data_IF_093889760253
#
_entry.id   IF_093889760253
#
_cell.length_a   1.000
_cell.length_b   1.000
_cell.length_c   1.000
_cell.angle_alpha   90.00
_cell.angle_beta   90.00
_cell.angle_gamma   90.00
#
_symmetry.space_group_name_H-M   'P 1'
#
loop_
_entity.id
_entity.type
_entity.pdbx_description
1 polymer ?
#
# COMPACT_ATOMS: atom_id res chain seq x y z
N UNK A 1 8.16 -18.65 33.10
CA UNK A 1 8.92 -18.58 32.57
C UNK A 1 7.91 -17.43 30.97
N UNK A 2 8.14 -16.15 30.85
CA UNK A 2 7.94 -15.23 29.76
C UNK A 2 8.74 -15.68 28.66
N UNK A 3 8.51 -16.34 27.60
CA UNK A 3 9.09 -16.29 26.19
C UNK A 3 8.92 -15.02 25.77
N UNK A 4 9.77 -14.32 25.58
CA UNK A 4 9.83 -12.75 24.90
C UNK A 4 9.26 -13.26 24.04
N UNK A 5 7.82 -12.07 23.29
CA UNK A 5 7.41 -11.78 22.28
C UNK A 5 8.01 -12.06 21.35
N UNK A 6 8.29 -13.27 20.21
CA UNK A 6 8.95 -13.07 18.73
C UNK A 6 8.52 -12.00 18.08
N UNK A 7 7.67 -11.02 18.17
CA UNK A 7 7.57 -9.71 17.68
C UNK A 7 8.52 -8.73 17.95
N UNK A 8 8.75 -8.43 19.36
CA UNK A 8 9.74 -7.84 20.29
C UNK A 8 11.06 -8.06 19.93
N UNK A 9 11.33 -9.48 19.40
CA UNK A 9 12.78 -9.62 19.44
C UNK A 9 12.98 -9.17 17.94
N UNK A 10 12.18 -9.67 17.55
CA UNK A 10 12.22 -8.76 15.43
C UNK A 10 12.23 -7.28 15.56
N UNK A 11 11.48 -6.49 15.99
CA UNK A 11 11.46 -5.03 16.32
C UNK A 11 12.88 -4.83 16.87
N UNK A 12 13.60 -5.38 17.68
CA UNK A 12 15.20 -4.90 18.35
C UNK A 12 16.21 -5.15 17.27
N UNK A 13 16.14 -6.35 16.98
CA UNK A 13 16.99 -6.41 15.66
C UNK A 13 16.89 -5.87 14.54
N UNK A 14 15.80 -5.34 13.87
CA UNK A 14 15.75 -4.80 13.01
C UNK A 14 16.02 -3.07 13.31
N UNK A 15 15.91 -3.00 14.77
CA UNK A 15 16.49 -1.45 15.12
C UNK A 15 17.73 -1.45 15.16
N UNK A 16 18.19 -2.49 15.58
CA UNK A 16 19.95 -2.62 15.40
C UNK A 16 20.45 -2.84 13.93
N UNK A 17 19.78 -3.42 13.17
CA UNK A 17 20.70 -3.71 11.74
C UNK A 17 20.17 -2.01 11.13
N UNK A 18 19.14 -1.09 11.42
CA UNK A 18 18.59 0.29 11.16
C UNK A 18 20.00 0.86 11.84
N UNK A 19 20.83 1.32 12.56
CA UNK A 19 21.29 1.85 13.49
C UNK A 19 22.72 1.63 13.12
N UNK A 20 23.19 0.36 12.65
CA UNK A 20 24.39 0.14 12.38
C UNK A 20 24.88 0.08 10.79
N UNK A 21 24.06 -0.41 9.89
CA UNK A 21 23.90 -0.90 8.60
C UNK A 21 23.20 0.26 8.08
N UNK A 22 22.48 1.12 8.12
CA UNK A 22 21.68 2.15 7.35
C UNK A 22 21.66 3.39 8.00
N UNK A 23 22.86 3.84 8.40
CA UNK A 23 23.42 5.02 9.03
C UNK A 23 24.18 5.98 8.08
N UNK A 24 23.40 6.27 6.90
CA UNK A 24 23.61 7.06 5.58
C UNK A 24 25.32 6.89 4.96
N UNK A 25 25.79 5.68 5.20
CA UNK A 25 26.50 4.86 4.26
C UNK A 25 26.52 5.22 2.88
N UNK A 26 26.83 5.43 1.97
CA UNK A 26 26.74 4.99 0.65
C UNK A 26 26.27 3.90 0.23
N UNK A 27 26.96 2.56 0.78
CA UNK A 27 26.54 1.67 0.69
C UNK A 27 26.58 0.83 1.59
N UNK A 28 25.87 -0.49 1.09
CA UNK A 28 25.47 -1.16 2.91
C UNK A 28 25.17 -2.85 2.35
N UNK A 29 25.81 -3.55 2.59
CA UNK A 29 25.61 -4.89 2.38
C UNK A 29 24.96 -5.37 3.87
N UNK A 30 24.07 -6.37 3.97
CA UNK A 30 23.62 -7.35 4.84
C UNK A 30 23.36 -8.29 4.32
N UNK A 31 23.82 -9.63 5.46
CA UNK A 31 23.47 -10.40 4.90
C UNK A 31 22.51 -11.08 5.98
N UNK A 32 21.19 -11.77 5.00
CA UNK A 32 19.72 -12.38 6.02
C UNK A 32 20.06 -13.34 6.99
N UNK A 33 20.64 -13.96 6.57
CA UNK A 33 21.01 -15.21 7.71
C UNK A 33 22.02 -14.66 8.45
N UNK A 34 22.65 -13.55 8.83
CA UNK A 34 23.62 -13.15 9.78
C UNK A 34 22.70 -12.60 10.99
N UNK A 35 21.77 -12.09 10.38
CA UNK A 35 20.80 -11.06 10.72
C UNK A 35 19.38 -12.06 11.63
N UNK A 36 19.51 -13.42 10.92
CA UNK A 36 18.08 -13.78 10.95
C UNK A 36 16.86 -13.50 10.81
N UNK A 37 16.99 -12.37 9.90
CA UNK A 37 15.93 -11.93 9.16
C UNK A 37 15.27 -12.08 8.09
N UNK A 38 14.32 -11.79 8.11
CA UNK A 38 13.82 -12.62 6.65
C UNK A 38 14.40 -11.01 5.72
N UNK A 39 14.80 -11.91 4.14
CA UNK A 39 15.29 -10.61 3.21
C UNK A 39 14.25 -9.65 3.09
N UNK A 40 12.82 -9.79 2.95
CA UNK A 40 12.07 -8.88 2.82
C UNK A 40 11.84 -7.55 4.14
N UNK A 41 11.95 -7.95 4.98
CA UNK A 41 12.11 -7.12 6.23
C UNK A 41 13.23 -6.23 6.16
N UNK A 42 14.49 -6.96 5.71
CA UNK A 42 15.67 -6.11 5.04
C UNK A 42 15.66 -5.12 4.29
N UNK A 43 15.47 -5.39 3.03
CA UNK A 43 14.63 -4.60 2.08
C UNK A 43 13.35 -3.79 2.56
N UNK A 44 12.39 -3.94 3.24
CA UNK A 44 11.76 -3.06 3.76
C UNK A 44 12.07 -1.72 4.73
N UNK A 45 13.06 -2.42 5.01
CA UNK A 45 13.95 -0.85 6.44
C UNK A 45 15.28 -0.49 5.01
N UNK A 46 16.03 -1.10 4.54
CA UNK A 46 16.66 -0.64 3.54
C UNK A 46 16.24 0.61 2.89
N UNK A 47 14.75 0.33 2.48
CA UNK A 47 14.05 1.37 1.55
C UNK A 47 13.83 2.56 3.10
N UNK A 48 12.91 2.24 3.75
CA UNK A 48 12.86 2.89 4.88
C UNK A 48 13.92 4.22 5.12
N UNK A 49 15.17 3.81 4.89
CA UNK A 49 16.01 4.82 5.31
C UNK A 49 16.15 5.46 4.10
N UNK A 50 15.92 5.00 3.03
CA UNK A 50 16.29 6.13 1.80
C UNK A 50 17.58 5.25 0.94
N UNK A 51 17.49 4.03 1.19
CA UNK A 51 18.34 3.00 0.20
C UNK A 51 17.45 2.04 -1.04
N UNK A 52 18.46 2.17 -1.93
CA UNK A 52 17.45 1.36 -2.61
C UNK A 52 18.98 -0.09 -3.24
N UNK A 53 18.38 -1.15 -3.49
CA UNK A 53 19.19 -2.61 -3.75
C UNK A 53 19.97 -2.40 -5.12
N UNK A 54 20.68 -3.04 -4.80
CA UNK A 54 22.10 -3.10 -5.65
C UNK A 54 22.39 -4.92 -6.50
N UNK A 55 22.52 -5.13 -7.48
CA UNK A 55 23.14 -6.76 -7.60
C UNK A 55 23.89 -6.57 -6.63
N UNK A 56 23.56 -8.27 -6.13
CA UNK A 56 24.11 -8.71 -4.95
C UNK A 56 25.89 -8.82 -5.50
N UNK A 57 26.66 -9.04 -4.96
CA UNK A 57 27.88 -9.44 -5.07
C UNK A 57 28.73 -11.24 -4.61
N UNK A 58 27.78 -10.87 -3.60
CA UNK A 58 27.28 -12.42 -3.27
C UNK A 58 25.76 -13.01 -2.88
N UNK A 59 25.57 -14.10 -3.33
CA UNK A 59 23.83 -14.95 -3.39
C UNK A 59 23.47 -15.13 -1.97
N UNK A 60 23.73 -14.55 -0.71
CA UNK A 60 23.51 -14.71 0.57
C UNK A 60 23.93 -13.17 1.17
N UNK A 61 24.53 -12.12 0.23
CA UNK A 61 24.22 -10.84 0.70
C UNK A 61 23.26 -9.44 0.00
N UNK A 62 22.21 -9.00 0.47
CA UNK A 62 21.97 -7.77 0.35
C UNK A 62 22.39 -6.89 -0.13
N UNK A 63 22.80 -5.89 -0.96
CA UNK A 63 23.60 -4.87 -1.22
C UNK A 63 22.54 -3.53 -1.66
N UNK A 64 22.63 -2.58 -1.40
CA UNK A 64 21.96 -1.61 -1.32
C UNK A 64 22.85 -0.13 -1.30
N UNK A 65 22.59 0.43 -1.99
CA UNK A 65 22.97 1.81 -2.21
C UNK A 65 22.19 3.03 -1.84
N UNK A 66 22.37 4.30 -0.50
CA UNK A 66 21.68 5.28 -0.44
C UNK A 66 21.50 6.49 -1.53
N UNK A 67 19.68 6.14 -1.80
CA UNK A 67 19.58 6.76 -2.61
C UNK A 67 19.32 8.57 -1.94
N UNK A 68 18.96 8.62 -0.67
CA UNK A 68 18.83 9.75 -0.03
C UNK A 68 19.36 10.73 -0.26
N UNK A 69 20.56 10.97 -0.87
CA UNK A 69 21.86 11.81 -1.02
C UNK A 69 21.56 12.27 -2.23
N UNK A 70 20.52 11.33 -3.25
CA UNK A 70 21.04 11.78 -4.80
C UNK A 70 19.50 12.64 -5.03
N UNK A 71 18.75 11.82 -4.50
CA UNK A 71 17.14 12.63 -4.86
C UNK A 71 16.99 13.97 -3.94
N UNK A 72 17.93 14.25 -2.97
CA UNK A 72 17.63 15.61 -2.48
C UNK A 72 18.64 16.56 -3.47
N UNK A 73 19.77 16.20 -4.70
CA UNK A 73 20.47 17.12 -5.45
C UNK A 73 20.03 16.70 -6.58
N UNK A 74 19.26 15.43 -7.11
CA UNK A 74 18.64 15.55 -8.77
C UNK A 74 17.09 14.57 -8.11
N UNK A 75 15.87 15.84 -8.38
CA UNK A 75 14.92 15.69 -8.10
C UNK A 75 14.25 14.50 -8.97
N UNK A 76 14.89 14.77 -10.41
CA UNK A 76 14.75 13.72 -11.36
C UNK A 76 15.14 12.35 -11.61
N UNK A 77 16.03 12.25 -10.24
CA UNK A 77 16.94 10.81 -10.53
C UNK A 77 15.76 9.84 -10.26
N UNK A 78 15.72 8.90 -11.49
CA UNK A 78 14.97 7.57 -11.26
C UNK A 78 16.10 6.48 -10.78
N UNK A 79 15.13 5.74 -9.69
CA UNK A 79 15.95 4.37 -9.16
C UNK A 79 16.43 3.27 -10.38
N UNK A 80 17.69 3.01 -9.60
CA UNK A 80 17.87 2.02 -10.14
C UNK A 80 17.92 1.13 -11.23
N UNK A 81 18.16 0.46 -12.37
CA UNK A 81 17.07 0.49 -13.32
C UNK A 81 16.82 -1.26 -13.14
N UNK A 82 17.01 -2.03 -11.99
CA UNK A 82 16.75 -2.98 -11.90
C UNK A 82 15.56 -3.36 -11.26
N UNK A 83 14.44 -2.62 -11.19
CA UNK A 83 13.04 -2.57 -10.07
C UNK A 83 12.20 -1.44 -11.17
N UNK A 84 12.04 -1.28 -11.81
CA UNK A 84 11.29 -0.55 -12.47
C UNK A 84 10.36 -2.07 -13.87
N UNK A 85 9.25 -1.55 -12.67
CA UNK A 85 8.10 -2.95 -13.69
C UNK A 85 7.77 -1.88 -15.12
N UNK A 86 8.06 -2.23 -15.84
CA UNK A 86 7.45 -1.41 -17.06
C UNK A 86 6.54 -2.34 -18.00
N UNK A 87 5.35 -2.18 -17.88
CA UNK A 87 4.72 -3.64 -18.90
C UNK A 87 4.86 -3.00 -20.36
N UNK A 88 5.13 -4.14 -21.08
CA UNK A 88 4.99 -4.14 -22.54
C UNK A 88 3.76 -3.38 -23.09
N UNK A 89 3.91 -2.54 -23.34
CA UNK A 89 2.72 -2.09 -24.12
C UNK A 89 1.67 -2.81 -24.83
N UNK A 90 0.53 -3.18 -24.34
CA UNK A 90 -0.37 -3.88 -24.98
C UNK A 90 -1.70 -3.05 -25.03
N UNK A 91 -2.04 -1.78 -24.34
CA UNK A 91 -2.99 -1.15 -24.39
C UNK A 91 -3.32 -0.33 -25.57
N UNK A 92 -4.44 -0.47 -26.24
CA UNK A 92 -5.26 0.20 -26.95
C UNK A 92 -5.62 1.57 -26.60
N UNK A 93 -6.32 2.26 -27.95
CA UNK A 93 -6.97 3.38 -27.91
C UNK A 93 -7.67 3.51 -26.52
N UNK A 94 -8.58 2.66 -26.34
CA UNK A 94 -9.81 2.03 -25.45
C UNK A 94 -9.23 2.74 -24.10
N UNK A 95 -7.59 2.00 -24.08
CA UNK A 95 -7.68 2.40 -22.43
C UNK A 95 -6.72 3.76 -22.41
N UNK A 96 -5.91 4.18 -23.17
CA UNK A 96 -6.11 5.40 -23.13
C UNK A 96 -6.97 6.53 -23.00
N UNK A 97 -8.12 6.46 -23.62
CA UNK A 97 -9.49 7.04 -23.50
C UNK A 97 -10.05 7.06 -21.87
N UNK A 98 -9.67 6.02 -21.58
CA UNK A 98 -10.12 5.53 -19.87
C UNK A 98 -9.35 6.32 -19.18
N UNK A 99 -7.96 6.42 -19.47
CA UNK A 99 -6.91 7.29 -18.91
C UNK A 99 -7.41 8.75 -18.75
N UNK A 100 -7.52 9.51 -19.92
CA UNK A 100 -7.79 10.70 -20.24
C UNK A 100 -9.05 11.41 -19.04
N UNK A 101 -10.37 10.14 -19.86
CA UNK A 101 -11.17 10.12 -19.27
C UNK A 101 -11.44 10.42 -17.18
N UNK A 102 -10.24 9.72 -17.00
CA UNK A 102 -9.94 9.86 -15.26
C UNK A 102 -9.25 10.97 -14.85
N UNK A 103 -8.38 11.46 -15.47
CA UNK A 103 -7.36 12.72 -15.32
C UNK A 103 -8.37 13.99 -15.55
N UNK A 104 -9.57 13.74 -16.80
CA UNK A 104 -10.66 14.98 -16.67
C UNK A 104 -11.02 15.04 -15.14
N UNK A 105 -11.31 14.09 -14.99
CA UNK A 105 -12.11 14.25 -13.25
C UNK A 105 -11.48 14.17 -11.88
N UNK A 106 -10.35 13.90 -12.40
CA UNK A 106 -9.47 14.13 -10.99
C UNK A 106 -8.30 15.25 -10.79
N UNK A 107 -8.18 15.99 -10.15
CA UNK A 107 -7.02 17.07 -10.37
C UNK A 107 -5.40 16.28 -9.98
N UNK A 108 -5.80 15.30 -9.04
CA UNK A 108 -5.27 14.24 -8.83
C UNK A 108 -5.12 13.16 -9.04
N UNK A 109 -4.49 11.75 -9.35
CA UNK A 109 -4.81 10.53 -9.66
C UNK A 109 -3.77 9.39 -9.45
N UNK A 110 -3.93 8.88 -8.51
CA UNK A 110 -2.69 7.54 -9.09
C UNK A 110 -3.04 6.04 -9.68
N UNK A 111 -2.22 6.56 -10.73
CA UNK A 111 -2.32 5.44 -11.85
C UNK A 111 -1.32 4.54 -11.73
N UNK A 112 -1.46 2.43 -11.70
CA UNK A 112 -0.66 1.79 -11.84
C UNK A 112 -1.05 1.64 -13.43
N UNK A 113 0.72 1.01 -13.88
CA UNK A 113 0.90 1.30 -14.87
C UNK A 113 0.20 -0.51 -15.25
N UNK A 114 0.09 -1.74 -14.31
CA UNK A 114 -0.49 -2.74 -14.77
C UNK A 114 -1.89 -2.80 -14.78
N UNK A 115 -2.89 -2.03 -13.73
CA UNK A 115 -4.03 -1.54 -14.29
C UNK A 115 -4.36 -0.75 -16.09
N UNK A 116 -3.63 0.15 -16.30
CA UNK A 116 -3.37 1.15 -17.45
C UNK A 116 -2.60 0.03 -18.69
N UNK A 117 -2.40 -0.80 -18.61
CA UNK A 117 -1.29 -1.13 -19.67
C UNK A 117 -0.62 -0.55 -20.62
N UNK A 118 -0.09 0.84 -19.76
CA UNK A 118 0.46 1.52 -20.39
C UNK A 118 1.60 1.74 -20.24
N UNK A 119 2.52 2.28 -20.84
CA UNK A 119 4.27 2.63 -20.48
C UNK A 119 4.41 3.88 -19.69
N UNK A 120 4.97 4.02 -18.56
CA UNK A 120 5.44 5.67 -18.06
C UNK A 120 5.50 6.43 -18.88
N UNK A 121 6.16 6.30 -20.29
CA UNK A 121 6.12 6.83 -21.07
C UNK A 121 4.98 7.46 -21.61
N UNK A 122 4.05 7.08 -22.20
CA UNK A 122 2.56 7.32 -22.88
C UNK A 122 1.90 7.86 -21.67
N UNK A 123 1.66 7.38 -20.64
CA UNK A 123 1.28 8.08 -19.13
C UNK A 123 1.38 9.27 -19.29
N UNK A 124 2.86 9.49 -19.45
CA UNK A 124 3.33 10.94 -18.78
C UNK A 124 2.67 12.09 -20.23
N UNK A 125 2.92 11.44 -21.22
CA UNK A 125 2.69 12.22 -22.43
C UNK A 125 0.69 12.30 -22.05
N UNK A 126 -0.22 11.61 -21.60
CA UNK A 126 -1.32 11.72 -21.74
C UNK A 126 -1.80 12.90 -20.14
N UNK A 127 -1.27 12.64 -19.61
CA UNK A 127 -1.22 13.72 -18.49
C UNK A 127 -0.30 14.88 -18.92
N UNK A 128 0.62 15.43 -19.38
CA UNK A 128 0.71 16.41 -20.26
C UNK A 128 0.30 17.18 -20.81
N UNK A 129 -0.58 17.08 -21.88
CA UNK A 129 -2.23 17.30 -22.39
C UNK A 129 -3.40 17.45 -21.50
N UNK A 130 -3.07 16.96 -20.57
CA UNK A 130 -4.12 17.85 -19.57
C UNK A 130 -3.44 19.06 -18.50
N UNK A 131 -2.13 19.39 -18.89
CA UNK A 131 -1.59 19.92 -17.82
C UNK A 131 -1.15 19.39 -16.48
N UNK A 132 -1.01 17.92 -16.33
CA UNK A 132 -0.46 17.36 -15.18
C UNK A 132 1.02 16.57 -15.81
N UNK A 133 1.56 16.32 -14.24
CA UNK A 133 3.20 15.53 -14.16
C UNK A 133 2.86 14.67 -13.39
N UNK A 134 4.31 14.06 -13.55
CA UNK A 134 4.28 12.80 -12.81
C UNK A 134 5.24 13.61 -11.12
N UNK A 135 4.10 13.40 -10.31
CA UNK A 135 4.64 13.92 -9.32
C UNK A 135 5.30 12.73 -8.01
N UNK A 136 4.94 12.07 -8.46
CA UNK A 136 5.74 11.00 -7.76
C UNK A 136 5.63 9.16 -8.27
N UNK A 137 6.79 8.28 -7.92
CA UNK A 137 6.79 6.66 -8.68
C UNK A 137 7.09 6.37 -7.71
N UNK A 138 6.21 4.78 -7.46
CA UNK A 138 5.90 4.03 -6.54
C UNK A 138 6.62 2.86 -7.18
N UNK A 139 7.49 1.53 -7.14
CA UNK A 139 7.20 0.48 -7.74
C UNK A 139 7.70 -0.78 -7.00
N UNK A 140 7.52 -1.64 -6.91
CA UNK A 140 7.81 -3.44 -7.29
C UNK A 140 8.07 -3.94 -8.35
N UNK A 141 8.74 -5.32 -8.00
CA UNK A 141 8.54 -6.11 -8.97
C UNK A 141 7.18 -6.74 -9.69
N UNK A 142 6.23 -6.08 -9.47
CA UNK A 142 4.86 -7.02 -9.61
C UNK A 142 4.21 -5.17 -10.75
N UNK A 143 4.39 -4.34 -9.78
CA UNK A 143 3.60 -3.00 -10.69
C UNK A 143 4.21 -1.80 -10.46
N UNK A 144 4.16 -0.50 -11.24
CA UNK A 144 4.59 0.78 -10.88
C UNK A 144 3.64 1.42 -10.59
N UNK A 145 3.57 2.34 -9.26
CA UNK A 145 2.09 3.54 -9.58
C UNK A 145 2.59 4.81 -9.78
N UNK A 146 2.04 5.58 -10.33
CA UNK A 146 2.29 6.95 -10.84
C UNK A 146 1.72 7.92 -9.85
N UNK A 147 2.03 8.95 -9.22
CA UNK A 147 1.21 9.95 -8.99
C UNK A 147 1.20 10.90 -10.08
N UNK A 148 -0.05 11.40 -10.73
CA UNK A 148 -0.27 12.62 -11.32
C UNK A 148 -0.71 13.87 -10.67
N UNK A 149 -0.37 14.50 -10.94
CA UNK A 149 -1.08 16.05 -10.22
C UNK A 149 -0.80 17.11 -11.16
N UNK A 150 -1.32 18.53 -10.86
CA UNK A 150 -0.63 19.56 -12.24
C UNK A 150 0.08 20.07 -11.85
N UNK A 151 0.54 20.43 -12.88
CA UNK A 151 1.79 21.15 -13.03
C UNK A 151 1.79 22.27 -12.11
N UNK A 152 1.54 23.01 -11.70
CA UNK A 152 1.77 24.33 -11.08
C UNK A 152 0.99 23.75 -9.73
N UNK A 153 1.20 22.45 -9.19
CA UNK A 153 0.49 22.01 -7.90
C UNK A 153 1.74 22.36 -7.04
N UNK A 154 1.74 23.28 -5.82
CA UNK A 154 2.92 22.95 -5.28
C UNK A 154 3.20 22.18 -4.07
N UNK A 155 1.71 21.58 -3.44
CA UNK A 155 2.47 20.24 -2.85
C UNK A 155 1.54 18.83 -3.47
N UNK A 156 1.88 18.26 -3.79
CA UNK A 156 1.13 17.59 -5.18
C UNK A 156 1.47 15.43 -4.48
N UNK A 157 2.13 15.81 -2.99
CA UNK A 157 2.18 14.66 -1.85
C UNK A 157 0.67 14.69 -0.82
N UNK A 158 0.19 16.06 -0.76
CA UNK A 158 -0.90 16.21 -0.25
C UNK A 158 -1.80 15.60 -0.53
N UNK A 159 -2.00 14.31 0.76
CA UNK A 159 -3.11 13.60 1.01
C UNK A 159 -4.37 14.00 1.25
N UNK A 160 -5.39 13.85 0.09
CA UNK A 160 -6.71 14.31 0.06
C UNK A 160 -7.01 13.91 2.00
N UNK A 161 -7.83 14.41 2.96
CA UNK A 161 -8.38 14.43 3.90
C UNK A 161 -9.44 13.02 3.64
N UNK A 162 -8.98 12.26 4.54
CA UNK A 162 -10.11 11.17 4.62
C UNK A 162 -11.51 11.06 4.61
N UNK A 163 -12.48 10.96 3.63
CA UNK A 163 -13.83 11.37 3.33
C UNK A 163 -14.69 10.15 3.36
N UNK A 164 -15.27 9.66 3.85
CA UNK A 164 -16.42 8.41 3.92
C UNK A 164 -15.81 7.21 4.16
N UNK A 165 -15.87 6.18 3.29
CA UNK A 165 -15.44 4.77 3.46
C UNK A 165 -13.69 4.64 4.05
N UNK A 166 -12.67 5.85 3.85
CA UNK A 166 -11.70 5.63 3.95
C UNK A 166 -10.75 6.07 5.15
N UNK A 167 -11.81 7.00 6.10
CA UNK A 167 -12.07 7.30 7.57
C UNK A 167 -12.28 5.59 8.36
N UNK A 168 -12.85 4.18 7.96
CA UNK A 168 -13.27 3.54 8.35
C UNK A 168 -12.22 2.69 8.66
N UNK A 169 -11.44 2.54 9.80
CA UNK A 169 -10.10 1.56 10.26
C UNK A 169 -10.76 -0.02 10.02
N UNK A 170 -9.85 -1.11 9.48
CA UNK A 170 -10.24 -2.69 9.78
C UNK A 170 -11.11 -2.78 10.49
N UNK A 171 -10.87 -2.97 11.73
CA UNK A 171 -11.56 -3.37 12.93
C UNK A 171 -13.45 -2.74 13.43
N UNK A 172 -13.03 -1.26 12.74
CA UNK A 172 -14.37 -0.43 12.51
C UNK A 172 -15.44 -0.93 12.14
N UNK A 173 -14.02 -1.71 10.68
CA UNK A 173 -15.37 -2.33 9.29
C UNK A 173 -16.03 -3.44 10.10
N UNK A 174 -15.35 -4.42 10.53
CA UNK A 174 -15.91 -5.73 11.40
C UNK A 174 -16.60 -5.58 12.23
N UNK A 175 -16.86 -4.83 12.87
CA UNK A 175 -17.41 -4.39 14.06
C UNK A 175 -19.13 -4.25 13.11
N UNK A 176 -19.25 -3.17 12.11
CA UNK A 176 -20.08 -2.77 11.20
C UNK A 176 -20.41 -4.05 10.61
N UNK A 177 -19.71 -4.81 10.35
CA UNK A 177 -19.83 -5.87 9.45
C UNK A 177 -20.86 -6.95 10.64
N UNK A 178 -20.33 -7.12 11.57
CA UNK A 178 -20.84 -8.36 12.62
C UNK A 178 -22.22 -7.58 13.44
N UNK A 179 -22.09 -6.12 13.38
CA UNK A 179 -23.63 -5.44 13.78
C UNK A 179 -24.46 -5.59 12.97
N UNK A 180 -23.93 -5.32 11.49
CA UNK A 180 -24.93 -6.09 9.97
C UNK A 180 -25.63 -7.15 10.45
N UNK A 181 -24.28 -7.91 10.18
CA UNK A 181 -25.48 -9.53 10.16
C UNK A 181 -26.02 -9.81 11.55
N UNK A 182 -25.73 -9.30 13.05
CA UNK A 182 -26.33 -9.54 13.83
C UNK A 182 -27.67 -9.31 14.01
N UNK A 183 -28.01 -7.60 13.49
CA UNK A 183 -29.62 -7.26 13.11
C UNK A 183 -30.27 -7.94 12.22
N UNK A 184 -29.40 -7.93 10.94
CA UNK A 184 -29.75 -9.49 10.09
C UNK A 184 -30.60 -10.50 10.27
N UNK A 185 -29.99 -11.43 11.30
CA UNK A 185 -30.65 -12.42 11.96
C UNK A 185 -31.28 -12.40 12.36
N UNK A 186 -31.39 -11.49 13.90
CA UNK A 186 -32.15 -10.72 14.89
C UNK A 186 -33.53 -10.51 13.94
N UNK A 187 -33.62 -9.73 12.97
CA UNK A 187 -34.72 -9.64 12.36
C UNK A 187 -35.17 -10.26 11.57
N UNK A 188 -34.49 -11.37 10.91
CA UNK A 188 -34.85 -12.87 10.04
C UNK A 188 -35.84 -13.67 11.13
N UNK A 189 -34.93 -13.55 12.48
CA UNK A 189 -35.88 -14.76 13.27
C UNK A 189 -37.03 -13.98 14.00
N UNK A 190 -36.65 -12.72 13.85
CA UNK A 190 -38.49 -12.39 14.58
C UNK A 190 -39.51 -11.94 13.50
N UNK A 191 -39.29 -12.20 12.10
CA UNK A 191 -39.95 -12.35 10.88
C UNK A 191 -40.32 -14.18 11.14
N UNK A 192 -39.67 -15.04 11.18
CA UNK A 192 -39.61 -16.54 11.09
C UNK A 192 -40.58 -16.21 12.31
N UNK A 193 -40.96 -16.21 13.64
CA UNK A 193 -41.09 -16.41 14.39
C UNK A 193 -43.02 -15.71 14.37
N UNK A 194 -43.34 -14.75 13.89
CA UNK A 194 -44.34 -13.97 13.40
C UNK A 194 -45.31 -14.28 12.03
N UNK A 195 -44.44 -14.75 11.09
CA UNK A 195 -45.39 -15.90 10.31
C UNK A 195 -45.07 -17.09 10.21
N UNK A 196 -44.61 -18.01 10.98
CA UNK A 196 -43.98 -19.36 11.38
C UNK A 196 -43.40 -20.04 10.22
N UNK A 197 -43.01 -19.08 9.48
CA UNK A 197 -42.33 -19.77 7.96
C UNK A 197 -40.63 -19.34 7.91
N UNK A 198 -40.14 -20.54 8.27
CA UNK A 198 -39.22 -20.85 9.00
C UNK A 198 -37.58 -20.78 7.70
N UNK A 199 -38.69 -20.89 6.40
CA UNK A 199 -37.55 -20.80 4.98
C UNK A 199 -37.37 -19.91 5.39
N UNK A 200 -38.42 -18.69 5.24
CA UNK A 200 -38.44 -17.31 4.84
C UNK A 200 -37.22 -16.45 6.13
N UNK A 201 -37.52 -17.00 6.62
CA UNK A 201 -36.33 -16.45 8.06
C UNK A 201 -34.76 -16.92 7.53
N UNK A 202 -34.62 -17.92 7.10
CA UNK A 202 -33.40 -18.45 6.50
C UNK A 202 -32.95 -17.95 5.48
N UNK A 203 -33.82 -17.37 4.36
CA UNK A 203 -33.70 -16.78 3.30
C UNK A 203 -32.67 -15.84 3.44
N UNK A 204 -33.89 -14.84 4.37
CA UNK A 204 -33.56 -13.27 4.68
C UNK A 204 -32.13 -13.02 5.54
N UNK A 205 -31.56 -14.15 7.00
CA UNK A 205 -30.42 -14.26 7.83
C UNK A 205 -29.62 -14.28 6.41
N UNK A 206 -29.42 -15.37 5.66
CA UNK A 206 -28.25 -15.57 4.34
C UNK A 206 -28.00 -14.67 3.35
N UNK A 207 -29.31 -13.99 3.16
CA UNK A 207 -29.08 -12.87 2.03
C UNK A 207 -28.46 -11.67 2.71
N UNK A 208 -28.56 -11.45 3.89
CA UNK A 208 -28.26 -10.44 4.69
C UNK A 208 -26.33 -10.56 5.15
N UNK A 209 -26.15 -12.39 5.50
CA UNK A 209 -24.97 -12.65 5.29
C UNK A 209 -23.94 -12.52 4.17
N UNK A 210 -24.78 -12.70 2.88
CA UNK A 210 -24.29 -12.77 1.53
C UNK A 210 -23.75 -11.35 1.10
N UNK A 211 -24.51 -10.51 1.54
CA UNK A 211 -24.17 -9.42 1.42
C UNK A 211 -23.19 -8.06 2.01
N UNK A 212 -23.19 -8.61 3.25
CA UNK A 212 -22.08 -8.11 4.06
C UNK A 212 -20.65 -8.92 3.73
N UNK A 213 -20.36 -10.27 3.01
CA UNK A 213 -19.50 -10.79 3.06
C UNK A 213 -19.04 -10.19 1.44
N UNK A 214 -20.17 -9.96 0.69
CA UNK A 214 -19.64 -9.02 -0.53
C UNK A 214 -18.85 -8.26 -0.43
N UNK A 215 -19.85 -7.21 0.44
CA UNK A 215 -19.31 -5.72 0.71
C UNK A 215 -18.01 -5.51 1.17
N UNK A 216 -17.60 -6.80 2.64
CA UNK A 216 -15.94 -6.67 2.82
C UNK A 216 -15.03 -7.10 1.53
N UNK A 217 -15.54 -8.10 0.65
CA UNK A 217 -14.56 -8.40 -0.46
C UNK A 217 -14.38 -7.52 -1.61
N UNK A 218 -15.44 -6.71 -1.74
CA UNK A 218 -15.30 -5.55 -2.82
C UNK A 218 -14.39 -4.49 -2.94
N UNK A 219 -13.48 -4.44 -1.76
CA UNK A 219 -11.99 -3.40 -1.62
C UNK A 219 -11.01 -4.52 -2.32
N UNK A 220 -11.59 -5.74 -2.59
CA UNK A 220 -10.34 -6.86 -3.24
C UNK A 220 -10.83 -6.72 -5.21
N UNK A 221 -11.96 -6.42 -5.12
CA UNK A 221 -12.48 -5.90 -6.72
C UNK A 221 -12.60 -4.63 -7.37
N UNK A 222 -11.96 -3.79 -6.69
CA UNK A 222 -11.02 -2.57 -6.84
C UNK A 222 -9.66 -2.36 -7.49
N UNK A 223 -9.80 -1.89 -8.75
CA UNK A 223 -8.33 -1.70 -9.56
C UNK A 223 -7.39 -1.44 -8.77
N UNK A 224 -5.87 -2.44 -8.40
CA UNK A 224 -5.02 -2.19 -7.90
C UNK A 224 -4.81 -0.35 -7.99
N UNK A 225 -4.78 0.73 -9.05
CA UNK A 225 -4.75 1.93 -8.70
C UNK A 225 -5.55 2.18 -7.51
N UNK A 226 -7.43 1.83 -7.60
CA UNK A 226 -7.84 2.59 -6.60
C UNK A 226 -7.29 2.14 -5.16
N UNK A 227 -7.06 0.52 -5.14
CA UNK A 227 -6.67 0.39 -3.74
C UNK A 227 -5.25 0.87 -3.26
N UNK A 228 -4.16 1.16 -3.82
CA UNK A 228 -3.32 1.99 -3.98
C UNK A 228 -4.03 3.40 -3.25
N UNK A 229 -4.53 3.79 -3.90
CA UNK A 229 -4.99 5.56 -3.51
C UNK A 229 -5.74 5.11 -1.91
N UNK A 230 -6.54 4.43 -1.93
CA UNK A 230 -6.66 4.20 -0.61
C UNK A 230 -5.98 3.97 0.62
N UNK A 231 -5.28 2.44 0.34
CA UNK A 231 -3.72 2.42 0.79
C UNK A 231 -3.16 4.42 1.33
N UNK A 232 -3.08 4.89 0.72
CA UNK A 232 -2.15 5.78 0.67
C UNK A 232 -3.03 7.15 1.50
N UNK A 233 -4.16 7.11 1.41
CA UNK A 233 -4.97 7.82 2.43
C UNK A 233 -5.19 7.60 3.51
N UNK A 234 -3.93 6.62 3.81
CA UNK A 234 -4.29 6.15 5.64
C UNK A 234 -2.95 6.66 6.08
N UNK A 235 -1.53 7.47 5.43
CA UNK A 235 -0.97 8.56 5.36
C UNK A 235 -1.24 9.95 5.38
N UNK A 236 -2.63 10.37 6.18
CA UNK A 236 -2.90 11.88 6.15
C UNK A 236 -2.89 12.54 7.55
N UNK A 237 -1.93 12.14 8.04
CA UNK A 237 -1.12 12.72 9.44
C UNK A 237 -1.14 11.97 10.79
N UNK A 238 -2.35 11.02 10.92
CA UNK A 238 -1.90 10.31 11.77
C UNK A 238 -0.53 10.07 12.43
N UNK A 239 -0.22 9.97 13.96
CA UNK A 239 1.11 9.52 14.40
C UNK A 239 1.50 8.47 14.00
N UNK A 240 0.71 7.46 13.95
CA UNK A 240 0.96 5.70 13.99
C UNK A 240 0.30 5.05 13.18
N UNK A 241 0.42 4.91 11.41
CA UNK A 241 -0.52 3.97 10.91
C UNK A 241 -0.45 2.64 10.67
N UNK A 242 -1.61 1.71 11.06
CA UNK A 242 -1.31 0.12 11.10
C UNK A 242 -2.10 -0.13 9.90
N UNK A 243 -1.11 -1.03 9.05
CA UNK A 243 -1.74 -1.35 7.38
C UNK A 243 -1.91 -2.71 7.58
N UNK A 244 -3.02 -3.28 7.26
CA UNK A 244 -3.56 -4.91 6.88
C UNK A 244 -3.13 -4.92 5.77
N UNK A 245 -2.46 -5.64 4.86
CA UNK A 245 -2.29 -6.11 3.77
C UNK A 245 -3.07 -6.89 2.48
N UNK A 246 -3.56 -7.48 3.73
CA UNK A 246 -4.60 -8.20 2.83
C UNK A 246 -6.10 -7.52 2.72
N UNK A 247 -5.74 -6.32 2.85
CA UNK A 247 -6.99 -5.32 2.62
C UNK A 247 -6.72 -4.82 0.81
N UNK A 248 -5.59 -4.43 0.99
CA UNK A 248 -5.23 -3.62 -0.49
C UNK A 248 -4.42 -4.48 -1.34
N UNK A 249 -3.52 -5.98 -0.83
CA UNK A 249 -2.84 -6.70 -1.98
C UNK A 249 -1.84 -5.96 -2.36
N UNK A 250 -1.29 -5.39 -1.89
CA UNK A 250 0.08 -4.04 -2.24
C UNK A 250 0.95 -4.68 -1.51
N UNK A 251 2.18 -4.63 -1.82
CA UNK A 251 3.54 -5.51 -1.65
C UNK A 251 4.31 -4.88 -0.45
N UNK A 252 4.73 -5.07 0.30
CA UNK A 252 5.46 -4.23 1.31
C UNK A 252 6.23 -3.23 1.02
N UNK A 253 6.94 -3.49 0.21
CA UNK A 253 7.90 -2.42 -0.51
C UNK A 253 7.02 -1.17 -1.07
N UNK A 254 6.07 -1.39 -1.69
CA UNK A 254 5.15 -0.15 -2.33
C UNK A 254 4.55 0.42 -0.89
N UNK A 255 3.74 -0.41 0.25
CA UNK A 255 3.30 0.55 1.17
C UNK A 255 4.68 1.11 1.92
N UNK A 256 5.90 0.87 2.29
CA UNK A 256 6.92 1.60 2.44
C UNK A 256 6.93 2.57 1.70
N UNK A 257 7.37 2.56 0.34
CA UNK A 257 7.28 3.30 -1.09
C UNK A 257 5.82 4.55 -0.46
N UNK A 258 4.86 4.20 -0.38
CA UNK A 258 4.03 5.06 0.17
C UNK A 258 4.35 5.84 1.18
N UNK A 259 4.30 5.32 2.62
CA UNK A 259 5.07 5.78 3.97
C UNK A 259 6.49 6.87 4.07
N UNK A 260 7.12 6.35 3.56
CA UNK A 260 8.01 7.73 3.36
C UNK A 260 8.24 8.93 2.68
N UNK A 261 7.08 8.39 1.73
CA UNK A 261 6.90 9.75 0.65
C UNK A 261 5.78 10.74 1.51
N UNK A 262 5.25 9.95 2.52
CA UNK A 262 4.26 11.26 3.08
C UNK A 262 5.05 11.30 4.35
N UNK A 263 6.46 10.96 4.63
CA UNK A 263 7.06 11.17 6.06
C UNK A 263 7.04 10.46 6.81
N UNK A 264 6.82 9.32 6.74
CA UNK A 264 6.66 7.87 7.81
C UNK A 264 7.63 7.14 7.85
N UNK A 265 7.95 6.53 8.77
CA UNK A 265 8.98 5.40 9.23
C UNK A 265 8.31 4.38 9.44
N UNK A 266 8.69 3.43 8.55
CA UNK A 266 8.44 1.63 9.46
C UNK A 266 9.18 1.55 10.86
N UNK A 267 8.61 0.84 11.76
CA UNK A 267 8.30 0.32 12.50
C UNK A 267 8.60 -0.72 13.15
N UNK A 268 7.87 -1.53 12.98
CA UNK A 268 7.61 -3.05 13.30
C UNK A 268 6.20 -3.39 12.16
N UNK A 269 6.63 -5.18 12.32
CA UNK A 269 5.67 -5.65 11.23
C UNK A 269 5.02 -6.51 12.44
N UNK A 270 3.59 -6.67 12.38
CA UNK A 270 2.83 -7.64 13.69
C UNK A 270 2.26 -8.82 12.74
N UNK A 271 2.76 -10.02 12.94
CA UNK A 271 2.01 -11.01 12.53
C UNK A 271 1.14 -11.89 13.37
N UNK A 272 -0.32 -11.90 13.13
CA UNK A 272 -1.35 -12.47 14.08
C UNK A 272 -2.25 -12.94 13.32
N UNK A 273 -2.20 -14.35 13.29
CA UNK A 273 -2.71 -15.37 12.88
C UNK A 273 -3.20 -15.36 10.93
N UNK A 274 -1.68 -15.71 10.74
CA UNK A 274 -1.39 -14.87 9.24
C UNK A 274 -2.16 -13.73 8.40
N UNK A 275 -2.40 -12.69 9.37
CA UNK A 275 -2.38 -11.64 8.82
C UNK A 275 -1.27 -11.04 9.27
N UNK A 276 -0.39 -9.43 8.25
CA UNK A 276 0.81 -9.38 8.18
C UNK A 276 0.35 -7.83 8.60
N UNK A 277 0.40 -7.20 9.41
CA UNK A 277 -0.12 -5.61 10.00
C UNK A 277 1.23 -4.83 9.88
N UNK A 278 1.33 -3.98 8.81
CA UNK A 278 2.64 -3.15 8.89
C UNK A 278 2.48 -1.62 9.74
N UNK A 279 3.06 -1.52 10.84
CA UNK A 279 3.21 -0.03 11.93
C UNK A 279 4.05 1.24 11.46
N UNK A 280 3.43 1.90 10.37
CA UNK A 280 4.49 3.18 10.83
C UNK A 280 4.17 4.60 11.65
N UNK A 281 5.13 5.08 11.49
CA UNK A 281 5.36 6.31 12.70
C UNK A 281 5.84 7.41 11.90
N UNK A 282 4.69 8.59 11.94
CA UNK A 282 5.28 9.68 11.56
C UNK A 282 6.61 10.54 11.80
N UNK A 283 7.35 10.63 10.78
CA UNK A 283 8.94 11.39 11.55
C UNK A 283 8.51 12.96 11.53
N UNK A 284 8.93 13.57 12.47
CA UNK A 284 8.80 14.90 12.46
C UNK A 284 9.42 16.00 11.65
#
# INVERSE_FOLDING_TARGET
MFFPDEADVLATTLGQVREQQFAGQPVVSVSPVMWRLDPSAIRLLAWAEGYAEAPPEHPDVLTFHCVRQRYTDDPQWTYPPGYVFEPAERAGEKDRNRLRARLAKEPRCWVSLRDARLRSETVAKIAAERGMRIAAKLGDDTDQVLLLAGATDSNPLAVARRTGLGSITHPMWLTIAGLLIGLGFGGAVLVGLSTGNQVLAFVLGFGVAAIVVGAVSLTRLLPRSTRTALMISHFSGDTVVELDRRLYDVSNLLCAQAATLHGYRFVRQRTYRRAVTLVFQRVR
#
